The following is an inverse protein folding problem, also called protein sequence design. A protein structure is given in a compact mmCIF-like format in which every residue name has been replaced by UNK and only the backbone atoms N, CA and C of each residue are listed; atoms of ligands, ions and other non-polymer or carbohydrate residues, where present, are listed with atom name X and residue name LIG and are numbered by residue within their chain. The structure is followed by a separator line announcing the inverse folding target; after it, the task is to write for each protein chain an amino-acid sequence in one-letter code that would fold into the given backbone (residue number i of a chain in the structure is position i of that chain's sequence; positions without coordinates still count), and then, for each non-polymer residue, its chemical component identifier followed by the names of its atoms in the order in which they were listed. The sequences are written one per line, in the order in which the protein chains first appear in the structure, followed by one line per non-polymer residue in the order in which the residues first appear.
data_IF_031736240780
#
_entry.id   IF_031736240780
#
_cell.length_a   1.000
_cell.length_b   1.000
_cell.length_c   1.000
_cell.angle_alpha   90.00
_cell.angle_beta   90.00
_cell.angle_gamma   90.00
#
_symmetry.space_group_name_H-M   'P 1'
#
loop_
_entity.id
_entity.type
_entity.pdbx_description
1 polymer ?
#
# COMPACT_ATOMS: atom_id res chain seq x y z
N UNK A 1 -48.31 9.07 -21.69
CA UNK A 1 -46.63 8.90 -21.50
C UNK A 1 -46.33 10.13 -20.90
N UNK A 2 -45.86 9.70 -19.70
CA UNK A 2 -45.03 10.71 -18.66
C UNK A 2 -43.37 9.97 -18.63
N UNK A 3 -42.71 10.86 -18.90
CA UNK A 3 -41.27 10.42 -18.88
C UNK A 3 -40.96 11.03 -16.94
N UNK A 4 -40.81 9.78 -16.04
CA UNK A 4 -40.04 9.51 -15.50
C UNK A 4 -38.52 10.25 -15.59
N UNK A 5 -38.03 11.24 -15.33
CA UNK A 5 -36.61 11.81 -15.35
C UNK A 5 -36.12 11.66 -13.87
N UNK A 6 -35.74 10.40 -13.63
CA UNK A 6 -35.19 10.11 -12.43
C UNK A 6 -33.38 10.76 -12.42
N UNK A 7 -32.88 11.66 -12.90
CA UNK A 7 -31.64 11.78 -12.16
C UNK A 7 -31.69 12.11 -10.86
N UNK A 8 -31.63 11.14 -10.49
CA UNK A 8 -30.62 10.85 -8.85
C UNK A 8 -29.09 11.65 -9.20
N UNK A 9 -28.96 12.98 -8.96
CA UNK A 9 -27.85 13.89 -8.71
C UNK A 9 -27.05 12.82 -7.71
N UNK A 10 -25.96 11.78 -7.84
CA UNK A 10 -24.98 11.32 -7.26
C UNK A 10 -24.36 12.79 -6.03
N UNK A 11 -24.71 13.00 -4.91
CA UNK A 11 -24.04 14.16 -3.83
C UNK A 11 -22.38 13.91 -4.16
N UNK A 12 -21.53 14.32 -4.38
CA UNK A 12 -19.85 14.03 -4.18
C UNK A 12 -20.03 13.70 -2.71
N UNK A 13 -19.69 12.58 -2.63
CA UNK A 13 -19.11 11.97 -1.28
C UNK A 13 -18.21 13.46 -0.70
N UNK A 14 -18.58 13.56 0.59
CA UNK A 14 -18.09 14.78 1.30
C UNK A 14 -16.31 14.11 1.14
N UNK A 15 -15.57 15.42 1.68
CA UNK A 15 -14.45 15.21 1.67
C UNK A 15 -13.55 14.57 2.90
N UNK A 16 -14.60 14.70 4.23
CA UNK A 16 -14.83 14.05 5.29
C UNK A 16 -15.31 12.56 5.17
N UNK A 17 -15.80 12.00 4.51
CA UNK A 17 -16.27 10.75 4.20
C UNK A 17 -15.16 9.99 3.59
N UNK A 18 -14.64 10.83 2.31
CA UNK A 18 -13.78 9.97 1.86
C UNK A 18 -12.32 10.02 2.71
N UNK A 19 -12.23 11.12 3.24
CA UNK A 19 -10.95 10.84 4.34
C UNK A 19 -11.07 9.28 5.99
N UNK A 20 -12.27 9.31 6.02
CA UNK A 20 -12.72 8.05 6.80
C UNK A 20 -12.72 6.54 6.18
N UNK A 21 -12.79 6.56 5.06
CA UNK A 21 -12.93 4.97 3.91
C UNK A 21 -11.49 4.90 3.99
N UNK A 22 -10.90 6.19 3.27
CA UNK A 22 -9.12 6.08 3.09
C UNK A 22 -8.22 5.45 4.29
N UNK A 23 -8.05 6.25 5.55
CA UNK A 23 -8.02 5.49 6.59
C UNK A 23 -8.20 4.24 7.10
N UNK A 24 -9.61 3.53 6.80
CA UNK A 24 -10.25 2.55 7.32
C UNK A 24 -9.45 1.22 6.23
N UNK A 25 -9.55 1.59 4.67
CA UNK A 25 -8.39 0.48 4.05
C UNK A 25 -7.30 0.79 4.39
N UNK A 26 -6.67 1.27 4.72
CA UNK A 26 -5.00 1.20 5.19
C UNK A 26 -4.79 0.67 6.54
N UNK A 27 -5.68 0.84 7.14
CA UNK A 27 -5.70 0.12 8.54
C UNK A 27 -6.09 -1.72 8.03
N UNK A 28 -7.51 -2.07 7.43
CA UNK A 28 -7.95 -3.22 6.82
C UNK A 28 -6.70 -3.53 6.62
N UNK A 29 -6.02 -2.94 5.47
CA UNK A 29 -4.30 -3.84 4.36
C UNK A 29 -3.63 -3.77 5.56
N UNK A 30 -3.34 -3.17 6.73
CA UNK A 30 -2.12 -3.47 7.46
C UNK A 30 -2.53 -4.29 8.60
N UNK A 31 -3.69 -4.51 9.11
CA UNK A 31 -4.54 -6.13 9.40
C UNK A 31 -4.09 -7.16 8.48
N UNK A 32 -4.62 -7.75 7.25
CA UNK A 32 -4.62 -8.67 6.30
C UNK A 32 -3.54 -8.65 6.63
N UNK A 33 -2.24 -7.59 5.79
CA UNK A 33 -0.74 -8.45 5.99
C UNK A 33 -0.16 -9.16 7.06
N UNK A 34 -0.88 -8.71 8.40
CA UNK A 34 0.05 -8.89 9.85
C UNK A 34 -0.73 -9.92 10.16
N UNK A 35 -1.92 -10.28 9.36
CA UNK A 35 -2.67 -12.01 10.12
C UNK A 35 -2.76 -12.92 8.61
N UNK A 36 -1.53 -12.71 7.81
CA UNK A 36 -1.67 -13.31 6.65
C UNK A 36 -1.10 -14.42 7.07
N UNK A 37 0.18 -15.03 7.61
CA UNK A 37 -0.10 -16.53 8.32
C UNK A 37 -1.00 -16.95 8.68
N UNK A 38 -1.79 -16.27 9.15
CA UNK A 38 -3.50 -17.33 9.75
C UNK A 38 -4.40 -17.62 8.50
N UNK A 39 -4.01 -16.85 7.50
CA UNK A 39 -5.20 -17.19 6.46
C UNK A 39 -4.37 -18.39 5.57
N UNK A 40 -4.65 -18.66 4.36
CA UNK A 40 -4.06 -19.04 3.58
C UNK A 40 -2.97 -18.19 2.77
N UNK A 41 -1.92 -17.99 3.11
CA UNK A 41 -0.87 -16.62 2.74
C UNK A 41 -0.75 -16.31 1.53
N UNK A 42 -0.49 -17.57 0.50
CA UNK A 42 -0.43 -17.99 -0.87
C UNK A 42 -2.17 -17.13 -1.64
N UNK A 43 -3.35 -17.45 -1.14
CA UNK A 43 -4.48 -17.16 -1.49
C UNK A 43 -4.53 -15.18 -1.34
N UNK A 44 -4.19 -15.21 -0.32
CA UNK A 44 -4.09 -13.94 0.06
C UNK A 44 -3.26 -12.99 -0.96
N UNK A 45 -1.78 -13.09 -1.11
CA UNK A 45 -0.80 -13.06 -1.83
C UNK A 45 -1.43 -12.61 -3.46
N UNK A 46 -2.22 -13.81 -3.69
CA UNK A 46 -2.65 -14.05 -5.11
C UNK A 46 -3.91 -13.04 -5.63
N UNK A 47 -4.88 -12.46 -4.13
CA UNK A 47 -5.87 -11.63 -4.12
C UNK A 47 -4.95 -10.39 -4.17
N UNK A 48 -4.19 -10.11 -3.26
CA UNK A 48 -3.60 -8.82 -3.32
C UNK A 48 -2.85 -8.53 -4.49
N UNK A 49 -2.73 -9.08 -4.95
CA UNK A 49 -1.84 -9.31 -6.62
C UNK A 49 -3.22 -8.64 -7.92
N UNK A 50 -4.49 -9.67 -7.38
CA UNK A 50 -5.80 -9.69 -8.67
C UNK A 50 -5.89 -8.22 -8.49
N UNK A 51 -6.23 -7.30 -7.32
CA UNK A 51 -6.66 -6.52 -6.43
C UNK A 51 -5.65 -5.35 -6.82
N UNK A 52 -4.88 -5.16 -7.44
CA UNK A 52 -3.57 -4.71 -6.92
C UNK A 52 -3.09 -3.47 -5.65
N UNK A 53 -3.61 -4.60 -4.42
CA UNK A 53 -3.42 -3.35 -3.39
C UNK A 53 -2.23 -2.75 -2.82
N UNK A 54 -1.09 -3.37 -3.00
CA UNK A 54 0.28 -2.66 -2.79
C UNK A 54 0.19 -1.58 -3.88
N UNK A 55 -0.07 -1.73 -5.03
CA UNK A 55 -0.54 -0.22 -6.05
C UNK A 55 -1.31 0.61 -5.44
N UNK A 56 -2.30 0.56 -5.39
CA UNK A 56 -2.92 1.03 -4.76
C UNK A 56 -3.38 1.71 -3.82
N UNK A 57 -2.72 1.08 -2.32
CA UNK A 57 -2.31 1.73 -1.25
C UNK A 57 -1.19 2.97 -1.56
N UNK A 58 0.18 2.34 -2.28
CA UNK A 58 1.20 3.45 -2.46
C UNK A 58 1.11 4.19 -3.26
N UNK A 59 0.31 4.01 -4.10
CA UNK A 59 -0.75 5.68 -5.00
C UNK A 59 -1.37 6.53 -4.48
N UNK A 60 -2.27 5.83 -3.15
CA UNK A 60 -3.16 6.79 -2.55
C UNK A 60 -2.12 7.11 -0.97
N UNK A 61 -1.28 7.02 -0.28
CA UNK A 61 -0.17 7.35 0.24
C UNK A 61 0.66 8.63 -0.29
N UNK A 62 1.01 8.44 -1.55
CA UNK A 62 1.52 9.41 -1.79
C UNK A 62 0.78 10.52 -2.22
N UNK A 63 -0.32 9.98 -2.63
CA UNK A 63 -1.59 11.10 -3.03
C UNK A 63 -1.44 12.26 -1.61
N UNK A 64 -1.83 11.70 -0.79
CA UNK A 64 -2.39 12.04 0.82
C UNK A 64 -1.58 12.35 1.85
N UNK A 65 -0.27 12.20 1.73
CA UNK A 65 0.65 11.45 2.75
C UNK A 65 0.63 12.67 3.86
N UNK A 66 0.57 14.28 3.42
CA UNK A 66 0.37 15.52 4.36
C UNK A 66 -1.19 15.29 4.91
N UNK A 67 -1.82 14.89 5.07
CA UNK A 67 -3.10 14.42 5.88
C UNK A 67 -3.14 13.21 6.84
N UNK A 68 -2.02 12.67 6.54
CA UNK A 68 -1.85 11.00 7.30
C UNK A 68 -1.27 11.48 8.43
N UNK A 69 -1.76 11.41 9.35
CA UNK A 69 -1.30 11.24 11.03
C UNK A 69 0.01 10.35 10.75
N UNK A 70 0.40 10.65 12.19
CA UNK A 70 1.84 9.78 12.50
C UNK A 70 1.61 8.03 12.55
N UNK A 71 0.55 8.07 13.30
CA UNK A 71 0.17 6.65 13.52
C UNK A 71 -0.27 5.74 12.62
N UNK A 72 -0.67 6.93 11.20
CA UNK A 72 -1.30 6.06 9.74
C UNK A 72 0.24 5.89 9.28
N UNK A 73 0.81 6.67 9.24
CA UNK A 73 2.00 6.59 8.79
C UNK A 73 3.06 4.91 9.14
N UNK A 74 3.04 5.19 9.88
CA UNK A 74 3.54 4.18 11.15
C UNK A 74 2.96 2.71 10.93
N UNK A 75 1.62 2.24 10.87
CA UNK A 75 0.47 1.49 10.82
C UNK A 75 0.56 1.10 8.92
N UNK A 76 1.11 1.79 7.99
CA UNK A 76 1.65 1.70 6.65
C UNK A 76 2.59 1.21 6.80
N UNK A 77 3.58 2.37 7.37
CA UNK A 77 5.10 1.35 7.31
C UNK A 77 5.32 -0.11 7.48
N UNK A 78 4.42 -0.36 8.96
CA UNK A 78 4.56 -1.60 9.91
C UNK A 78 3.78 -3.01 8.46
N UNK A 79 2.75 -2.72 8.45
CA UNK A 79 2.48 -3.41 7.34
C UNK A 79 3.00 -3.75 6.15
N UNK A 80 3.97 -2.73 5.09
CA UNK A 80 4.74 -3.15 4.46
C UNK A 80 5.78 -3.97 4.80
N UNK A 81 6.52 -3.78 5.52
CA UNK A 81 7.72 -4.34 6.46
C UNK A 81 7.02 -5.90 6.47
N UNK A 82 6.02 -5.85 7.43
CA UNK A 82 5.54 -7.39 7.61
C UNK A 82 5.04 -7.95 6.38
N UNK A 83 5.02 -7.47 4.38
CA UNK A 83 5.18 -7.99 3.64
C UNK A 83 6.05 -8.28 2.87
N UNK A 84 6.91 -7.13 3.31
CA UNK A 84 8.65 -7.72 2.88
C UNK A 84 9.21 -8.57 3.48
N UNK A 85 8.69 -8.64 4.83
CA UNK A 85 9.52 -10.20 5.56
C UNK A 85 8.72 -11.72 4.97
N UNK A 86 7.60 -11.34 4.78
CA UNK A 86 6.62 -12.81 4.19
C UNK A 86 7.32 -13.55 3.24
N UNK A 87 7.56 -14.72 3.74
CA UNK A 87 8.43 -15.96 2.94
C UNK A 87 7.48 -16.32 1.73
N UNK A 88 6.13 -16.01 1.28
CA UNK A 88 5.45 -16.41 -0.02
C UNK A 88 5.98 -15.11 -0.74
N UNK A 89 5.65 -14.42 -0.36
CA UNK A 89 5.98 -12.58 -0.87
C UNK A 89 7.37 -12.41 -1.51
N UNK A 90 8.37 -12.57 -0.72
CA UNK A 90 9.47 -12.51 -1.63
C UNK A 90 9.93 -13.07 -3.11
N UNK A 91 9.55 -14.28 -2.91
CA UNK A 91 9.90 -15.18 -4.34
C UNK A 91 9.39 -14.58 -5.26
N UNK A 92 7.88 -13.82 -5.64
CA UNK A 92 7.19 -13.77 -6.50
C UNK A 92 7.02 -12.37 -6.42
N UNK A 93 7.33 -11.05 -5.51
CA UNK A 93 8.03 -9.78 -5.49
C UNK A 93 7.41 -8.77 -6.57
N UNK A 94 8.07 -9.16 -7.58
CA UNK A 94 8.09 -8.38 -9.00
C UNK A 94 6.46 -8.46 -9.44
N UNK A 95 5.90 -9.56 -9.75
CA UNK A 95 4.41 -9.61 -9.70
C UNK A 95 3.30 -9.19 -9.03
N UNK A 96 3.89 -8.07 -8.73
CA UNK A 96 3.37 -6.73 -7.63
C UNK A 96 3.31 -5.78 -8.07
N UNK A 97 4.01 -5.70 -9.22
CA UNK A 97 4.93 -4.71 -9.85
C UNK A 97 4.60 -4.84 -11.47
N UNK A 98 3.36 -4.96 -11.72
CA UNK A 98 3.24 -5.41 -13.00
C UNK A 98 2.04 -4.39 -13.55
N UNK A 99 2.19 -3.75 -15.06
CA UNK A 99 0.91 -2.96 -15.67
C UNK A 99 -0.43 -3.62 -16.19
N UNK A 100 -1.30 -2.80 -16.40
CA UNK A 100 -2.41 -3.88 -17.04
C UNK A 100 -2.01 -4.50 -17.79
N UNK A 101 -1.21 -4.69 -18.65
CA UNK A 101 -0.93 -5.86 -19.48
C UNK A 101 -0.06 -7.00 -18.73
N UNK A 102 -0.12 -7.12 -17.23
CA UNK A 102 1.07 -8.29 -16.53
C UNK A 102 2.11 -8.32 -16.79
N UNK A 103 2.50 -6.99 -17.67
CA UNK A 103 4.54 -6.87 -17.73
C UNK A 103 4.61 -6.14 -16.44
N UNK A 104 6.15 -6.08 -16.82
CA UNK A 104 6.81 -5.39 -15.52
C UNK A 104 6.83 -4.00 -15.81
N UNK A 105 5.99 -3.55 -14.91
CA UNK A 105 6.30 -1.91 -14.69
C UNK A 105 7.30 -1.00 -13.67
N UNK A 106 8.08 -0.36 -14.94
CA UNK A 106 9.25 0.65 -14.07
C UNK A 106 8.50 1.54 -13.04
N UNK A 107 7.50 2.37 -13.59
CA UNK A 107 6.79 3.28 -13.11
C UNK A 107 6.35 2.60 -11.73
N UNK A 108 5.51 1.67 -11.80
CA UNK A 108 5.22 1.15 -10.48
C UNK A 108 6.44 1.15 -9.10
N UNK A 109 7.73 0.02 -9.79
CA UNK A 109 8.35 0.26 -9.34
C UNK A 109 9.29 1.69 -8.38
N UNK A 110 9.15 2.51 -9.65
CA UNK A 110 9.49 3.74 -8.69
C UNK A 110 8.81 4.57 -7.79
N UNK A 111 7.27 4.71 -8.45
CA UNK A 111 6.95 4.93 -7.06
C UNK A 111 6.94 4.09 -5.57
N UNK A 112 6.99 2.86 -5.63
CA UNK A 112 7.07 2.17 -4.70
C UNK A 112 8.37 2.73 -3.82
N UNK A 113 9.63 3.26 -4.98
CA UNK A 113 10.53 3.97 -3.92
C UNK A 113 10.42 4.86 -3.57
N UNK A 114 9.52 5.82 -3.98
CA UNK A 114 9.42 7.41 -3.50
C UNK A 114 8.58 7.18 -1.88
N UNK A 115 8.32 5.94 -1.46
CA UNK A 115 8.03 5.47 -0.12
C UNK A 115 8.58 5.86 0.99
N UNK A 116 10.81 5.54 0.23
CA UNK A 116 11.28 5.02 1.56
C UNK A 116 11.91 6.78 1.53
N UNK A 117 11.74 7.94 0.97
CA UNK A 117 11.92 9.11 1.36
C UNK A 117 10.60 9.51 2.09
N UNK A 118 9.34 9.41 1.19
CA UNK A 118 8.30 10.05 1.68
C UNK A 118 7.49 9.21 3.28
N UNK A 119 7.71 7.99 3.57
CA UNK A 119 7.26 7.46 4.20
C UNK A 119 8.08 7.05 5.66
N UNK A 120 8.92 6.07 4.94
CA UNK A 120 9.88 5.49 6.05
C UNK A 120 11.54 6.59 6.75
N UNK A 121 11.42 7.23 5.68
CA UNK A 121 12.29 8.33 6.83
C UNK A 121 11.67 9.06 7.51
N UNK A 122 9.83 9.68 7.02
CA UNK A 122 9.43 10.63 8.11
C UNK A 122 9.24 9.71 9.48
N UNK A 123 9.14 8.26 9.44
CA UNK A 123 8.67 7.71 10.62
C UNK A 123 9.42 7.51 11.02
N UNK A 124 11.08 7.33 10.66
CA UNK A 124 12.46 7.21 11.29
C UNK A 124 13.08 8.60 11.71
N UNK A 125 12.40 9.57 11.27
CA UNK A 125 12.87 10.63 11.94
C UNK A 125 12.07 11.48 13.03
N UNK A 126 10.43 10.97 13.06
CA UNK A 126 9.92 11.19 14.17
C UNK A 126 9.73 10.11 15.61
N UNK A 127 10.22 8.47 14.82
CA UNK A 127 11.07 7.29 16.09
C UNK A 127 11.78 6.52 15.50
N UNK A 128 12.85 6.96 16.20
CA UNK A 128 14.28 6.28 15.43
C UNK A 128 13.73 4.86 15.93
N UNK A 129 13.60 4.48 16.97
CA UNK A 129 13.16 3.29 17.74
C UNK A 129 12.97 1.99 16.45
N UNK A 130 11.50 2.91 15.93
CA UNK A 130 11.02 1.80 15.05
C UNK A 130 11.82 1.17 13.97
N UNK A 131 13.35 1.64 13.77
CA UNK A 131 13.68 1.30 12.99
C UNK A 131 13.98 0.09 13.01
N UNK A 132 14.15 -1.19 13.88
CA UNK A 132 13.92 -2.47 13.84
C UNK A 132 13.02 -3.41 13.81
N UNK A 133 11.91 -2.32 13.61
CA UNK A 133 10.19 -3.07 12.98
C UNK A 133 10.28 -2.64 11.42
N UNK A 134 10.65 -1.96 10.83
CA UNK A 134 10.30 -1.62 9.43
C UNK A 134 12.16 -2.00 8.68
N UNK A 135 12.87 -2.64 9.41
CA UNK A 135 13.88 -3.06 8.76
C UNK A 135 13.70 -3.96 7.41
N UNK A 136 12.65 -4.89 7.55
CA UNK A 136 12.51 -5.71 6.36
C UNK A 136 12.07 -4.62 4.72
N UNK A 137 11.66 -4.02 5.15
CA UNK A 137 10.88 -2.26 3.96
C UNK A 137 11.91 -1.98 3.96
N UNK A 138 13.07 -1.41 4.38
CA UNK A 138 14.54 -0.47 4.26
C UNK A 138 15.05 -1.84 3.66
N UNK A 139 15.01 -3.27 3.93
CA UNK A 139 15.85 -4.01 2.87
C UNK A 139 15.42 -4.16 1.47
N UNK A 140 14.39 -4.64 1.46
CA UNK A 140 13.39 -4.87 0.24
C UNK A 140 13.76 -3.27 -0.71
N UNK A 141 13.79 -1.94 -0.42
CA UNK A 141 13.81 -0.98 -1.37
C UNK A 141 15.02 -0.98 -2.09
N UNK A 142 15.82 -1.37 -1.33
CA UNK A 142 17.42 -2.27 -2.04
C UNK A 142 17.31 -3.71 -2.72
N UNK A 143 16.03 -4.39 -2.27
CA UNK A 143 16.05 -5.63 -3.58
C UNK A 143 15.51 -4.76 -4.86
N UNK A 144 14.61 -3.66 -4.85
CA UNK A 144 13.80 -3.15 -5.62
C UNK A 144 15.11 -2.54 -6.80
N UNK A 145 15.79 -1.56 -5.68
CA UNK A 145 16.96 -0.38 -6.43
C UNK A 145 17.69 -1.33 -7.31
N UNK A 146 17.98 -2.55 -7.03
CA UNK A 146 18.91 -3.15 -7.69
C UNK A 146 18.22 -3.94 -8.92
N UNK A 147 17.17 -4.75 -8.60
CA UNK A 147 16.16 -5.00 -9.76
C UNK A 147 16.66 -3.85 -10.69
N UNK A 148 16.54 -2.43 -11.17
CA UNK A 148 15.99 -1.30 -11.94
C UNK A 148 17.36 -1.41 -12.59
N UNK A 149 18.62 -2.23 -12.19
CA UNK A 149 19.96 -1.91 -12.28
C UNK A 149 20.12 -2.84 -13.36
#
# INVERSE_FOLDING_TARGET
AVVLDNAQKAQPASIGDSRLQESTIMYYFSSLMKHAEALNNRELLAKSRELKLVELAVDHYLRYTDEFSSDLKMSLAEGLAALADNEDFRPEWEQFFVDEHGQASLEAKQKFLMLEERLSNVVLAEKPEKKKDIRPLLDFYNTIKRSIK
#
